data_IF_988623275791
#
_entry.id   IF_988623275791
#
_cell.length_a   1.000
_cell.length_b   1.000
_cell.length_c   1.000
_cell.angle_alpha   90.00
_cell.angle_beta   90.00
_cell.angle_gamma   90.00
#
_symmetry.space_group_name_H-M   'P 1'
#
loop_
_entity.id
_entity.type
_entity.pdbx_description
1 polymer ?
#
# COMPACT_ATOMS: atom_id res chain seq x y z
N UNK A 1 -18.29 29.69 26.11
CA UNK A 1 -19.13 30.99 27.00
C UNK A 1 -17.62 31.95 27.56
N UNK A 2 -17.82 33.18 27.09
CA UNK A 2 -17.30 34.50 27.20
C UNK A 2 -17.62 34.56 28.41
N UNK A 3 -16.48 35.40 29.34
CA UNK A 3 -16.86 36.07 30.73
C UNK A 3 -15.96 37.42 30.05
N UNK A 4 -16.21 38.27 30.94
CA UNK A 4 -15.91 40.03 31.36
C UNK A 4 -16.64 39.96 32.42
N UNK A 5 -15.28 40.08 33.12
CA UNK A 5 -15.36 41.30 34.48
C UNK A 5 -14.86 42.33 34.29
N UNK A 6 -15.65 43.37 35.18
CA UNK A 6 -15.66 44.52 35.04
C UNK A 6 -15.70 44.92 36.52
N UNK A 7 -13.74 45.19 36.77
CA UNK A 7 -14.07 46.18 38.19
C UNK A 7 -14.10 47.37 38.23
N UNK A 8 -15.26 47.76 39.58
CA UNK A 8 -15.25 49.59 39.50
C UNK A 8 -13.64 49.91 40.34
N UNK A 9 -13.17 51.01 39.80
CA UNK A 9 -12.20 51.53 40.81
C UNK A 9 -12.61 51.50 42.24
N UNK A 10 -13.80 51.59 42.55
CA UNK A 10 -13.95 52.05 44.16
C UNK A 10 -15.50 51.02 44.25
N UNK A 11 -16.03 50.58 45.43
CA UNK A 11 -16.73 50.14 45.73
C UNK A 11 -18.10 51.00 45.61
N UNK A 12 -19.43 50.42 44.76
CA UNK A 12 -20.51 50.76 45.19
C UNK A 12 -21.37 50.38 46.28
N UNK A 13 -21.62 51.78 47.16
CA UNK A 13 -22.52 51.61 48.63
C UNK A 13 -23.68 51.80 48.00
N UNK A 14 -24.91 50.96 47.32
CA UNK A 14 -26.36 51.47 47.51
C UNK A 14 -26.95 51.09 48.63
N UNK A 15 -27.67 51.79 49.06
CA UNK A 15 -29.22 51.73 49.56
C UNK A 15 -30.19 50.78 49.89
N UNK A 16 -31.06 50.02 49.75
CA UNK A 16 -32.14 49.69 49.76
C UNK A 16 -33.19 50.00 48.81
N UNK A 17 -33.03 51.72 48.55
CA UNK A 17 -34.01 51.76 47.37
C UNK A 17 -33.58 52.62 46.30
N UNK A 18 -31.80 52.50 46.63
CA UNK A 18 -30.99 52.02 44.53
C UNK A 18 -31.07 51.33 43.82
N UNK A 19 -31.34 51.65 42.49
CA UNK A 19 -30.72 50.57 41.67
C UNK A 19 -29.93 50.82 40.61
N UNK A 20 -29.02 49.78 40.32
CA UNK A 20 -28.04 49.43 39.61
C UNK A 20 -28.88 49.32 38.26
N UNK A 21 -28.07 50.20 37.19
CA UNK A 21 -28.64 50.16 35.67
C UNK A 21 -27.12 49.87 35.24
N UNK A 22 -27.12 48.52 34.59
CA UNK A 22 -26.43 48.58 33.13
C UNK A 22 -26.83 48.03 31.99
N UNK A 23 -25.89 48.97 31.16
CA UNK A 23 -26.23 49.11 29.89
C UNK A 23 -25.17 48.21 29.12
N UNK A 24 -25.40 47.32 28.06
CA UNK A 24 -24.74 46.97 27.20
C UNK A 24 -25.25 47.19 26.13
N UNK A 25 -23.89 47.89 25.35
CA UNK A 25 -23.63 48.26 24.07
C UNK A 25 -23.03 47.36 23.12
N UNK A 26 -23.50 47.03 22.49
CA UNK A 26 -22.44 46.22 21.05
C UNK A 26 -22.43 46.95 19.94
N UNK A 27 -20.94 47.25 19.93
CA UNK A 27 -20.38 48.35 18.80
C UNK A 27 -19.55 47.62 18.06
N UNK A 28 -19.63 45.99 17.46
CA UNK A 28 -19.16 45.11 16.27
C UNK A 28 -19.92 45.36 15.46
N UNK A 29 -19.86 45.56 14.31
CA UNK A 29 -21.24 45.73 13.21
C UNK A 29 -21.10 43.85 12.21
N UNK A 30 -21.71 43.00 12.27
CA UNK A 30 -22.18 41.72 11.73
C UNK A 30 -22.84 40.92 12.92
N UNK A 31 -23.74 40.20 12.40
CA UNK A 31 -24.53 39.86 12.61
C UNK A 31 -24.72 38.94 13.82
N UNK A 32 -24.12 38.86 14.72
CA UNK A 32 -23.57 38.54 16.10
C UNK A 32 -24.47 39.16 16.99
N UNK A 33 -25.22 38.56 17.84
CA UNK A 33 -26.09 39.48 18.67
C UNK A 33 -25.54 38.08 19.80
N UNK A 34 -25.34 39.07 21.06
CA UNK A 34 -25.55 38.00 22.30
C UNK A 34 -27.22 37.07 22.96
N UNK A 35 -27.09 35.49 22.14
CA UNK A 35 -28.22 35.31 22.38
C UNK A 35 -28.85 35.10 23.72
N UNK A 36 -27.91 34.89 24.98
CA UNK A 36 -28.12 35.35 26.48
C UNK A 36 -27.00 35.36 27.02
N UNK A 37 -27.20 36.18 28.02
CA UNK A 37 -26.20 36.83 28.99
C UNK A 37 -26.73 37.05 30.58
N UNK A 38 -25.91 36.59 31.59
CA UNK A 38 -26.27 37.11 33.14
C UNK A 38 -25.55 37.80 33.46
N UNK A 39 -25.80 38.62 34.23
CA UNK A 39 -25.59 39.82 34.89
C UNK A 39 -25.41 39.46 36.51
N UNK A 40 -24.33 39.42 36.95
CA UNK A 40 -24.22 38.73 38.68
C UNK A 40 -22.87 39.95 39.36
N UNK A 41 -23.16 40.48 40.89
CA UNK A 41 -22.71 41.28 41.41
C UNK A 41 -21.65 40.63 42.26
N UNK A 42 -20.72 40.83 42.42
CA UNK A 42 -19.61 39.89 43.39
C UNK A 42 -18.94 41.10 44.19
N UNK A 43 -18.68 41.44 45.59
CA UNK A 43 -17.72 41.71 46.40
C UNK A 43 -16.14 41.02 45.97
N UNK A 44 -16.09 39.91 45.40
CA UNK A 44 -14.56 39.79 45.17
C UNK A 44 -14.20 40.29 43.85
N UNK A 45 -13.26 40.65 43.60
CA UNK A 45 -12.53 41.33 42.91
C UNK A 45 -11.77 40.30 42.17
N UNK A 46 -11.16 39.21 42.47
CA UNK A 46 -10.51 38.15 41.46
C UNK A 46 -11.67 37.23 40.66
N UNK A 47 -11.50 37.51 39.84
CA UNK A 47 -12.35 36.80 38.53
C UNK A 47 -12.30 34.94 38.68
N UNK A 48 -11.46 34.41 39.13
CA UNK A 48 -10.93 33.28 39.41
C UNK A 48 -11.54 32.75 40.55
N UNK A 49 -11.56 33.93 41.42
CA UNK A 49 -12.73 33.08 42.83
C UNK A 49 -13.94 32.84 42.38
N UNK A 50 -14.51 33.99 41.60
CA UNK A 50 -15.51 33.41 41.13
C UNK A 50 -16.28 32.42 40.76
N UNK A 51 -15.52 31.75 40.12
CA UNK A 51 -15.83 30.52 39.46
C UNK A 51 -15.84 29.10 40.28
N UNK A 52 -14.73 29.60 41.42
CA UNK A 52 -14.62 28.80 42.25
C UNK A 52 -16.16 28.36 43.27
N UNK A 53 -16.34 30.01 43.69
CA UNK A 53 -17.54 29.98 44.60
C UNK A 53 -18.87 29.60 44.43
N UNK A 54 -19.26 29.39 43.07
CA UNK A 54 -20.36 28.99 42.26
C UNK A 54 -20.15 27.47 41.88
N UNK A 55 -20.53 26.41 42.44
CA UNK A 55 -19.89 25.10 42.65
C UNK A 55 -21.16 24.12 40.96
N UNK A 56 -22.40 25.41 40.59
CA UNK A 56 -22.88 24.34 39.18
C UNK A 56 -21.84 25.01 38.14
N UNK A 57 -21.47 25.97 38.43
CA UNK A 57 -20.22 26.97 37.50
C UNK A 57 -19.44 26.39 36.78
N UNK A 58 -18.32 25.70 38.39
CA UNK A 58 -17.24 25.28 38.44
C UNK A 58 -17.56 23.44 37.50
N UNK A 59 -18.37 23.03 37.66
CA UNK A 59 -18.91 21.64 37.25
C UNK A 59 -19.24 21.68 35.79
N UNK A 60 -19.97 22.43 35.01
CA UNK A 60 -19.85 22.54 33.59
C UNK A 60 -18.62 23.40 33.31
N UNK A 61 -17.52 24.22 33.96
CA UNK A 61 -16.68 24.20 33.38
C UNK A 61 -15.75 22.94 33.31
N UNK A 62 -15.78 22.68 34.26
CA UNK A 62 -14.82 20.96 34.30
C UNK A 62 -15.49 20.49 33.16
N UNK A 63 -16.57 19.85 33.27
CA UNK A 63 -17.52 18.92 32.04
C UNK A 63 -17.26 19.49 30.78
N UNK A 64 -16.91 20.84 30.69
CA UNK A 64 -16.74 21.32 29.32
C UNK A 64 -14.97 20.95 28.84
N UNK A 65 -14.08 20.92 29.53
CA UNK A 65 -13.06 20.83 30.04
C UNK A 65 -12.78 19.41 29.53
N UNK A 66 -13.22 18.12 30.58
CA UNK A 66 -13.38 16.78 29.76
C UNK A 66 -13.63 16.48 28.46
N UNK A 67 -14.63 17.37 27.96
CA UNK A 67 -15.48 16.94 26.88
C UNK A 67 -13.80 17.62 25.89
N UNK A 68 -13.33 18.83 26.08
CA UNK A 68 -11.95 19.11 24.99
C UNK A 68 -11.42 18.38 24.98
N UNK A 69 -10.96 17.90 26.24
CA UNK A 69 -9.81 16.63 26.38
C UNK A 69 -9.89 15.40 25.77
N UNK A 70 -11.43 14.99 25.74
CA UNK A 70 -11.89 13.77 24.99
C UNK A 70 -11.80 14.05 23.40
N UNK A 71 -11.99 15.17 23.18
CA UNK A 71 -12.10 15.43 21.67
C UNK A 71 -10.49 15.58 20.79
N UNK A 72 -9.90 16.01 21.90
CA UNK A 72 -8.48 15.89 21.14
C UNK A 72 -7.74 14.92 21.07
N UNK A 73 -8.09 13.90 22.53
CA UNK A 73 -7.61 12.89 22.37
C UNK A 73 -8.50 11.89 21.07
N UNK A 74 -9.42 12.08 21.05
CA UNK A 74 -10.35 11.55 19.64
C UNK A 74 -9.07 11.55 18.30
N UNK A 75 -9.32 13.07 18.02
CA UNK A 75 -8.37 13.56 17.32
C UNK A 75 -7.21 13.13 17.28
N UNK A 76 -6.39 13.11 18.38
CA UNK A 76 -4.91 12.49 18.25
C UNK A 76 -5.27 10.95 17.35
N UNK A 77 -5.95 10.68 17.97
CA UNK A 77 -5.96 8.95 17.77
C UNK A 77 -6.89 8.30 15.95
N UNK A 78 -7.20 9.80 15.45
CA UNK A 78 -7.39 9.23 14.18
C UNK A 78 -6.17 9.18 13.15
N UNK A 79 -6.62 8.56 11.98
CA UNK A 79 -5.07 8.31 10.99
C UNK A 79 -5.25 9.94 10.15
N UNK A 80 -3.93 10.62 10.20
CA UNK A 80 -4.48 11.54 9.46
C UNK A 80 -3.74 10.90 8.03
N UNK A 81 -4.37 11.23 6.84
CA UNK A 81 -3.46 11.45 5.62
C UNK A 81 -3.35 12.62 5.32
N UNK A 82 -2.23 13.11 4.70
CA UNK A 82 -2.22 14.26 3.63
C UNK A 82 -2.85 14.00 2.52
N UNK A 83 -3.29 15.73 2.64
CA UNK A 83 -4.48 15.45 1.54
C UNK A 83 -3.88 16.73 0.71
N UNK A 84 -3.99 16.86 -0.53
CA UNK A 84 -4.24 18.23 -1.20
C UNK A 84 -5.38 19.08 -1.26
N UNK A 85 -4.89 20.65 -0.60
CA UNK A 85 -6.00 21.33 -0.18
C UNK A 85 -5.42 22.61 -1.09
N UNK A 86 -6.77 23.37 -1.79
CA UNK A 86 -6.52 24.45 -2.23
C UNK A 86 -5.82 25.42 -1.65
N UNK A 87 -4.96 26.09 -1.71
CA UNK A 87 -4.51 27.40 -1.00
C UNK A 87 -5.88 28.53 -1.08
N UNK A 88 -5.91 29.22 0.21
CA UNK A 88 -6.70 30.41 -0.10
C UNK A 88 -6.71 31.49 -1.44
N UNK A 89 -6.97 32.35 -1.79
CA UNK A 89 -6.75 33.11 -3.42
C UNK A 89 -5.45 34.21 -2.20
N UNK A 90 -5.53 34.43 -1.20
CA UNK A 90 -4.08 35.45 -0.78
C UNK A 90 -3.42 34.90 -0.50
N UNK A 91 -2.92 33.53 -0.59
CA UNK A 91 -1.64 32.43 -0.04
C UNK A 91 -1.28 31.96 -1.06
N UNK A 92 -1.87 32.02 -2.49
CA UNK A 92 -1.52 31.39 -4.04
C UNK A 92 -0.18 32.30 -4.45
N UNK A 93 0.94 31.58 -4.48
CA UNK A 93 2.08 32.21 -5.24
C UNK A 93 1.56 32.27 -6.65
N UNK A 94 2.03 33.36 -7.31
CA UNK A 94 2.83 33.95 -8.37
C UNK A 94 3.57 32.53 -9.15
N UNK A 95 2.76 31.78 -10.75
CA UNK A 95 3.81 30.96 -10.83
C UNK A 95 4.09 31.46 -12.07
N UNK A 96 5.33 31.40 -12.62
CA UNK A 96 5.97 31.87 -14.19
C UNK A 96 6.83 30.97 -14.72
N UNK A 97 7.06 30.81 -15.95
CA UNK A 97 8.33 29.94 -16.46
C UNK A 97 9.60 30.36 -15.95
N UNK A 98 10.05 29.27 -16.19
CA UNK A 98 11.91 29.44 -15.52
C UNK A 98 12.33 29.24 -16.77
N UNK A 99 13.00 30.27 -17.14
CA UNK A 99 13.80 30.16 -18.67
C UNK A 99 14.92 29.33 -18.25
N UNK A 100 15.46 28.38 -19.52
CA UNK A 100 15.82 27.15 -19.01
C UNK A 100 16.44 26.41 -17.91
N UNK A 101 14.93 26.37 -17.36
CA UNK A 101 14.69 25.63 -15.62
C UNK A 101 15.65 26.41 -14.78
N UNK A 102 15.90 28.08 -14.99
CA UNK A 102 16.71 28.83 -13.92
C UNK A 102 15.52 29.05 -13.07
N UNK A 103 15.14 28.47 -11.70
CA UNK A 103 14.27 29.18 -10.66
C UNK A 103 14.95 31.13 -10.49
N UNK A 104 16.01 31.36 -10.91
CA UNK A 104 16.56 32.88 -10.86
C UNK A 104 16.01 33.92 -11.95
N UNK A 105 15.60 33.36 -13.51
CA UNK A 105 15.74 33.77 -14.14
C UNK A 105 13.97 33.59 -14.76
N UNK A 106 13.08 34.26 -13.77
CA UNK A 106 11.95 34.17 -14.25
C UNK A 106 11.09 34.29 -15.55
N UNK A 107 10.44 34.31 -16.08
CA UNK A 107 9.68 34.94 -17.79
C UNK A 107 8.22 34.91 -17.47
N UNK A 108 7.36 34.89 -18.37
CA UNK A 108 6.20 34.87 -18.21
C UNK A 108 5.54 34.39 -16.80
N UNK A 109 4.22 35.18 -16.66
CA UNK A 109 3.21 34.52 -15.68
C UNK A 109 2.23 33.59 -16.38
N UNK A 110 2.15 32.51 -15.71
CA UNK A 110 1.19 31.32 -15.47
C UNK A 110 0.24 31.54 -15.05
N UNK A 111 -1.32 31.06 -15.48
CA UNK A 111 -2.45 30.70 -15.33
C UNK A 111 -2.66 28.96 -14.97
N UNK A 112 -3.10 28.37 -14.05
CA UNK A 112 -3.85 27.25 -14.13
C UNK A 112 -4.62 27.26 -15.55
N UNK A 113 -4.20 25.96 -16.41
CA UNK A 113 -5.26 25.78 -17.46
C UNK A 113 -5.02 24.14 -17.48
N UNK A 114 -6.23 24.09 -18.06
CA UNK A 114 -6.36 22.16 -18.61
C UNK A 114 -5.88 22.18 -19.73
N UNK A 115 -5.43 21.23 -20.16
CA UNK A 115 -4.63 20.99 -21.72
C UNK A 115 -5.94 20.56 -22.38
N UNK A 116 -6.06 21.62 -23.95
CA UNK A 116 -6.97 21.89 -24.64
C UNK A 116 -6.96 20.73 -25.46
N UNK A 117 -6.43 19.84 -26.08
CA UNK A 117 -6.69 18.49 -26.56
C UNK A 117 -8.19 18.25 -26.48
N UNK A 118 -9.10 17.88 -25.26
CA UNK A 118 -9.89 17.78 -25.27
C UNK A 118 -10.92 18.67 -24.10
N UNK A 119 -11.59 19.59 -25.10
CA UNK A 119 -12.26 20.67 -24.77
C UNK A 119 -13.23 20.13 -23.88
N UNK A 120 -12.90 20.21 -22.19
CA UNK A 120 -14.63 20.22 -21.16
C UNK A 120 -15.19 21.52 -21.30
N UNK A 121 -16.68 21.27 -21.12
CA UNK A 121 -17.48 22.36 -21.28
C UNK A 121 -17.54 22.96 -19.73
N UNK A 122 -16.04 23.55 -19.18
CA UNK A 122 -16.02 24.53 -17.99
C UNK A 122 -16.26 25.67 -18.09
N UNK A 123 -17.27 26.54 -17.42
CA UNK A 123 -17.32 27.86 -17.42
C UNK A 123 -17.02 28.67 -16.39
N UNK A 124 -15.54 28.21 -15.94
CA UNK A 124 -14.69 28.79 -15.01
C UNK A 124 -13.52 29.34 -15.85
N UNK A 125 -12.91 29.79 -15.37
CA UNK A 125 -12.12 31.26 -15.91
C UNK A 125 -10.70 30.60 -15.44
N UNK A 126 -10.30 30.35 -14.59
CA UNK A 126 -8.96 30.02 -13.60
C UNK A 126 -9.44 28.14 -13.06
N UNK A 127 -9.00 26.79 -14.17
CA UNK A 127 -9.29 25.50 -13.09
C UNK A 127 -8.87 25.37 -12.44
N UNK A 128 -9.57 24.45 -11.14
CA UNK A 128 -8.43 24.22 -9.99
C UNK A 128 -8.37 22.18 -9.85
N UNK A 129 -8.02 22.02 -8.92
CA UNK A 129 -7.20 20.70 -9.03
C UNK A 129 -8.91 19.34 -9.38
N UNK A 130 -9.88 20.25 -8.55
CA UNK A 130 -11.50 19.60 -9.06
C UNK A 130 -11.55 19.35 -10.46
N UNK A 131 -11.30 20.47 -11.38
CA UNK A 131 -11.83 20.66 -12.51
C UNK A 131 -10.94 19.64 -13.33
N UNK A 132 -9.10 19.21 -12.97
CA UNK A 132 -8.11 18.49 -13.60
C UNK A 132 -9.22 17.05 -13.67
N UNK A 133 -9.55 16.54 -12.25
CA UNK A 133 -9.79 15.52 -12.16
C UNK A 133 -11.16 15.29 -12.84
N UNK A 134 -12.01 15.96 -13.08
CA UNK A 134 -13.23 16.09 -13.68
C UNK A 134 -12.89 16.25 -15.46
N UNK A 135 -12.04 16.92 -15.59
CA UNK A 135 -11.18 16.88 -16.98
C UNK A 135 -10.69 15.12 -17.41
N UNK A 136 -10.04 14.23 -16.36
CA UNK A 136 -9.44 13.02 -16.80
C UNK A 136 -10.47 12.25 -16.86
N UNK A 137 -11.60 12.24 -16.61
CA UNK A 137 -12.51 11.16 -16.60
C UNK A 137 -14.15 11.52 -17.06
N UNK A 138 -14.01 12.37 -18.07
CA UNK A 138 -15.00 13.31 -18.92
C UNK A 138 -14.82 12.62 -20.45
N UNK A 139 -16.03 12.42 -20.07
CA UNK A 139 -16.68 10.98 -21.70
C UNK A 139 -15.95 11.95 -22.93
N UNK A 140 -15.42 13.39 -23.50
CA UNK A 140 -14.61 13.70 -24.09
C UNK A 140 -13.63 12.79 -23.82
N UNK A 141 -12.47 12.29 -23.28
CA UNK A 141 -11.28 12.49 -23.16
C UNK A 141 -11.04 10.89 -23.26
N UNK A 142 -10.30 10.68 -24.45
CA UNK A 142 -10.01 9.30 -24.69
C UNK A 142 -8.85 8.69 -24.09
N UNK A 143 -8.35 9.29 -23.58
CA UNK A 143 -7.02 8.90 -23.41
C UNK A 143 -6.66 8.24 -21.99
N UNK A 144 -7.75 8.66 -21.03
CA UNK A 144 -7.65 7.97 -19.92
C UNK A 144 -8.03 6.51 -19.37
N UNK A 145 -9.23 6.23 -20.16
CA UNK A 145 -9.57 4.53 -20.21
C UNK A 145 -8.69 4.01 -21.08
N UNK A 146 -8.37 4.49 -22.69
CA UNK A 146 -7.12 3.98 -23.54
C UNK A 146 -5.60 3.52 -22.25
N UNK A 147 -5.38 4.10 -21.52
CA UNK A 147 -4.29 3.98 -20.45
C UNK A 147 -4.27 2.93 -19.36
N UNK A 148 -5.57 3.53 -19.00
CA UNK A 148 -5.79 2.57 -17.90
C UNK A 148 -6.02 0.74 -18.30
N UNK A 149 -6.94 0.79 -19.60
CA UNK A 149 -7.11 -0.45 -19.86
C UNK A 149 -5.86 -1.27 -20.26
N UNK A 150 -4.92 -0.15 -20.77
CA UNK A 150 -3.47 -0.79 -21.55
C UNK A 150 -2.88 -1.24 -20.06
N UNK A 151 -2.76 -0.66 -18.99
CA UNK A 151 -2.28 -1.03 -17.69
C UNK A 151 -2.30 -1.75 -17.05
N UNK A 152 -3.57 -2.37 -17.26
CA UNK A 152 -4.62 -3.39 -16.49
C UNK A 152 -4.02 -4.60 -17.40
N UNK A 153 -4.39 -4.34 -18.59
CA UNK A 153 -3.63 -5.36 -19.73
C UNK A 153 -2.50 -6.03 -19.53
N UNK A 154 -1.46 -5.38 -19.39
CA UNK A 154 0.01 -5.41 -19.52
C UNK A 154 0.26 -5.99 -17.98
N UNK A 155 -0.15 -5.63 -16.90
CA UNK A 155 -0.24 -6.46 -15.69
C UNK A 155 -0.57 -8.00 -16.00
N UNK A 156 -1.31 -8.10 -16.62
CA UNK A 156 -2.31 -9.67 -16.86
C UNK A 156 -1.35 -10.25 -17.89
N UNK A 157 -0.98 -9.83 -18.84
CA UNK A 157 -0.20 -10.21 -19.91
C UNK A 157 1.50 -10.05 -19.93
N UNK A 158 1.68 -9.57 -19.24
CA UNK A 158 3.19 -8.91 -19.04
C UNK A 158 4.03 -7.90 -20.08
N UNK A 159 2.79 -7.61 -20.81
CA UNK A 159 3.08 -6.47 -22.17
C UNK A 159 1.64 -6.09 -22.74
N UNK A 160 1.91 -4.31 -22.58
CA UNK A 160 0.77 -3.54 -22.80
C UNK A 160 0.15 -3.98 -24.11
N UNK A 161 -0.82 -3.94 -25.12
CA UNK A 161 -1.66 -3.41 -26.50
C UNK A 161 -0.53 -2.33 -27.16
N UNK A 162 -0.51 -1.35 -26.56
CA UNK A 162 0.93 -0.31 -26.24
C UNK A 162 1.72 -0.85 -25.57
N UNK A 163 2.67 -0.92 -26.37
CA UNK A 163 4.01 -0.91 -25.45
C UNK A 163 4.86 -0.35 -24.99
N UNK A 164 4.62 1.09 -25.22
CA UNK A 164 5.41 2.20 -24.67
C UNK A 164 4.41 2.80 -23.50
N UNK A 165 3.95 2.24 -22.91
CA UNK A 165 2.99 2.50 -21.14
C UNK A 165 3.69 4.28 -21.04
N UNK A 166 4.39 4.61 -21.14
CA UNK A 166 4.74 6.12 -20.82
C UNK A 166 4.34 6.62 -21.67
N UNK A 167 4.45 6.43 -23.00
CA UNK A 167 4.05 7.62 -24.08
C UNK A 167 3.24 6.67 -24.96
N UNK A 168 2.18 7.41 -25.19
CA UNK A 168 0.93 7.27 -26.08
C UNK A 168 0.61 8.11 -27.00
N UNK A 169 1.82 9.27 -27.01
CA UNK A 169 2.11 10.14 -28.28
C UNK A 169 2.51 9.84 -29.49
N UNK A 170 2.54 10.55 -30.09
CA UNK A 170 3.48 10.60 -32.10
C UNK A 170 4.76 9.95 -31.47
N UNK A 171 5.82 9.62 -30.44
CA UNK A 171 6.74 8.94 -30.40
C UNK A 171 6.32 7.64 -29.63
N UNK A 172 5.26 7.67 -29.13
CA UNK A 172 5.08 5.87 -28.55
C UNK A 172 4.47 4.94 -30.11
N UNK A 173 4.96 4.01 -29.31
CA UNK A 173 4.66 2.43 -29.97
C UNK A 173 3.07 2.84 -30.24
N UNK A 174 2.97 2.28 -31.65
CA UNK A 174 1.36 2.05 -32.16
C UNK A 174 1.07 0.58 -31.54
N UNK A 175 -0.47 0.80 -31.12
CA UNK A 175 -1.19 -0.85 -30.47
C UNK A 175 -1.26 -1.84 -31.33
N UNK A 176 -0.76 -2.70 -31.02
CA UNK A 176 -1.06 -4.05 -31.67
C UNK A 176 -2.32 -4.37 -31.91
N UNK A 177 -3.57 -4.33 -31.18
CA UNK A 177 -4.78 -4.64 -31.30
C UNK A 177 -5.65 -3.10 -31.21
N UNK A 178 -5.44 -1.65 -32.34
CA UNK A 178 -6.39 -1.02 -31.72
C UNK A 178 -7.36 -1.10 -31.62
N UNK A 179 -8.54 -1.68 -32.53
CA UNK A 179 -10.18 -1.63 -32.17
C UNK A 179 -10.22 -2.40 -30.08
N UNK A 180 -9.29 -4.07 -30.58
CA UNK A 180 -9.55 -4.32 -28.90
C UNK A 180 -9.70 -3.10 -27.77
N UNK A 181 -8.30 -2.03 -28.02
CA UNK A 181 -7.85 -1.23 -26.78
C UNK A 181 -9.13 -0.38 -27.00
N UNK A 182 -9.63 0.07 -27.88
CA UNK A 182 -10.80 1.01 -27.75
C UNK A 182 -12.04 0.34 -26.76
N UNK A 183 -12.73 -1.00 -27.67
CA UNK A 183 -13.47 -1.83 -26.95
C UNK A 183 -13.44 -1.74 -25.32
N UNK A 184 -12.13 -2.15 -25.12
CA UNK A 184 -11.75 -2.14 -23.73
C UNK A 184 -11.92 -0.87 -22.87
N UNK A 185 -11.53 0.30 -23.75
CA UNK A 185 -11.64 1.83 -23.26
C UNK A 185 -12.75 1.94 -22.70
N UNK A 186 -14.24 1.77 -23.61
CA UNK A 186 -15.24 1.96 -23.54
C UNK A 186 -16.10 1.14 -22.84
N UNK A 187 -15.84 -0.03 -22.87
CA UNK A 187 -16.39 -0.94 -21.82
C UNK A 187 -15.88 -0.49 -20.01
N UNK A 188 -14.79 -0.01 -20.51
CA UNK A 188 -14.51 0.32 -18.61
C UNK A 188 -15.01 1.13 -18.41
N UNK A 189 -15.14 2.68 -19.17
CA UNK A 189 -15.53 3.68 -18.82
C UNK A 189 -17.27 3.39 -18.89
N UNK A 190 -17.51 3.05 -19.94
CA UNK A 190 -19.18 3.12 -20.08
C UNK A 190 -20.59 2.13 -19.22
N UNK A 191 -19.65 0.58 -19.78
CA UNK A 191 -20.36 -0.35 -19.19
C UNK A 191 -20.10 -0.77 -17.50
N UNK A 192 -18.79 -0.55 -17.88
CA UNK A 192 -18.00 -0.64 -16.01
C UNK A 192 -18.02 -0.20 -15.29
N UNK A 193 -18.12 1.61 -15.64
CA UNK A 193 -18.71 2.49 -14.26
C UNK A 193 -17.32 2.54 -13.87
N UNK A 194 -16.15 2.84 -14.43
CA UNK A 194 -14.49 2.59 -14.54
C UNK A 194 -14.37 1.44 -13.10
N UNK A 195 -14.66 0.39 -13.05
CA UNK A 195 -14.88 -0.83 -12.14
C UNK A 195 -13.36 -1.72 -12.60
N UNK A 196 -12.44 -0.96 -12.33
CA UNK A 196 -11.63 -2.41 -12.48
C UNK A 196 -11.57 -3.83 -11.92
N UNK A 197 -12.52 -4.04 -11.25
CA UNK A 197 -12.80 -5.62 -10.81
C UNK A 197 -13.34 -6.12 -11.85
N UNK A 198 -14.22 -5.55 -12.85
CA UNK A 198 -15.23 -6.16 -13.73
C UNK A 198 -14.07 -5.82 -14.96
N UNK A 199 -13.57 -5.05 -15.25
CA UNK A 199 -12.34 -5.27 -16.44
C UNK A 199 -11.89 -6.44 -16.52
N UNK A 200 -10.90 -6.47 -14.92
CA UNK A 200 -9.92 -7.88 -14.83
C UNK A 200 -11.09 -9.00 -14.86
N UNK A 201 -12.50 -9.01 -15.27
CA UNK A 201 -13.16 -10.26 -14.76
C UNK A 201 -13.14 -10.00 -16.62
N UNK A 202 -13.65 -9.52 -17.24
CA UNK A 202 -14.23 -9.18 -18.11
C UNK A 202 -12.84 -10.05 -19.11
N UNK A 203 -11.92 -9.77 -18.79
CA UNK A 203 -10.36 -10.05 -19.41
C UNK A 203 -9.63 -11.28 -19.16
N UNK A 204 -9.78 -11.94 -18.00
CA UNK A 204 -9.49 -12.71 -17.51
C UNK A 204 -10.48 -14.04 -18.07
N UNK A 205 -11.95 -13.83 -18.43
CA UNK A 205 -12.54 -15.02 -19.09
C UNK A 205 -12.54 -14.88 -20.16
N UNK A 206 -11.56 -14.57 -20.99
CA UNK A 206 -11.37 -14.40 -22.82
C UNK A 206 -10.34 -15.99 -22.65
N UNK A 207 -10.46 -16.38 -24.38
CA UNK A 207 -9.91 -17.38 -24.21
C UNK A 207 -8.50 -17.02 -24.96
N UNK A 208 -7.88 -15.67 -25.21
CA UNK A 208 -6.90 -15.36 -25.20
C UNK A 208 -5.79 -15.35 -23.22
N UNK A 209 -6.76 -14.90 -22.46
CA UNK A 209 -5.96 -15.36 -21.39
C UNK A 209 -5.76 -16.29 -20.51
N UNK A 210 -6.98 -17.47 -20.94
CA UNK A 210 -7.08 -19.09 -20.38
C UNK A 210 -6.18 -19.98 -21.63
N UNK A 211 -5.13 -19.31 -22.60
CA UNK A 211 -4.38 -20.28 -23.28
C UNK A 211 -3.56 -20.03 -22.18
N UNK A 212 -2.80 -21.79 -22.48
CA UNK A 212 -1.87 -22.42 -22.27
C UNK A 212 -0.28 -21.87 -22.83
N UNK A 213 0.50 -22.17 -21.64
CA UNK A 213 2.14 -21.76 -22.21
C UNK A 213 2.50 -23.18 -22.90
N UNK A 214 1.98 -23.26 -24.13
CA UNK A 214 2.79 -24.26 -24.91
C UNK A 214 3.92 -23.84 -25.71
N UNK A 215 4.81 -24.41 -26.03
CA UNK A 215 5.91 -24.10 -26.77
C UNK A 215 5.33 -24.92 -27.82
N UNK A 216 5.62 -23.79 -29.15
CA UNK A 216 4.80 -23.83 -30.51
C UNK A 216 6.22 -23.54 -31.05
N UNK A 217 7.74 -24.06 -31.71
CA UNK A 217 8.62 -23.63 -32.66
C UNK A 217 7.94 -22.22 -33.32
N UNK A 218 7.15 -22.85 -34.57
CA UNK A 218 6.48 -22.17 -35.47
C UNK A 218 5.57 -20.64 -35.12
N UNK A 219 5.18 -20.95 -34.30
CA UNK A 219 4.31 -19.79 -33.47
C UNK A 219 5.93 -18.73 -32.97
N UNK A 220 6.53 -19.48 -32.14
CA UNK A 220 8.06 -18.43 -31.26
C UNK A 220 8.82 -17.70 -32.67
N UNK A 221 8.96 -18.87 -33.59
CA UNK A 221 9.61 -18.19 -35.23
C UNK A 221 8.54 -16.76 -35.97
N UNK A 222 7.16 -16.82 -36.14
CA UNK A 222 6.42 -15.90 -36.43
C UNK A 222 6.47 -14.69 -35.31
N UNK A 223 6.05 -14.78 -34.02
CA UNK A 223 6.02 -13.63 -33.12
C UNK A 223 7.10 -14.44 -31.61
N UNK A 224 8.23 -13.95 -31.47
CA UNK A 224 9.18 -14.08 -31.29
C UNK A 224 8.74 -13.16 -29.44
N UNK A 225 8.21 -12.26 -29.66
CA UNK A 225 7.82 -11.60 -28.64
C UNK A 225 6.42 -11.25 -27.91
N UNK A 226 5.90 -12.83 -28.77
CA UNK A 226 3.96 -12.75 -28.08
C UNK A 226 3.43 -11.37 -27.93
N UNK A 227 3.70 -10.69 -29.18
CA UNK A 227 3.19 -9.37 -29.31
C UNK A 227 1.84 -9.20 -29.62
N UNK A 228 1.42 -10.90 -30.23
CA UNK A 228 -0.19 -10.96 -30.61
C UNK A 228 -0.70 -11.84 -29.83
N UNK A 229 -0.38 -12.07 -28.51
CA UNK A 229 -0.98 -12.50 -27.31
C UNK A 229 -1.76 -14.37 -28.03
N UNK A 230 -0.98 -14.59 -28.98
CA UNK A 230 -0.56 -16.35 -29.35
C UNK A 230 -0.85 -16.84 -28.76
N UNK A 231 0.07 -16.92 -27.43
CA UNK A 231 0.04 -17.81 -26.15
C UNK A 231 0.28 -17.39 -24.79
N UNK A 232 0.03 -18.01 -23.46
CA UNK A 232 0.24 -17.60 -22.29
C UNK A 232 1.58 -16.66 -22.39
N UNK A 233 2.18 -15.50 -21.53
CA UNK A 233 3.41 -14.94 -21.38
C UNK A 233 4.07 -15.23 -20.20
N UNK A 234 4.57 -16.21 -20.21
CA UNK A 234 5.78 -16.18 -18.72
C UNK A 234 6.70 -15.14 -18.06
N UNK A 235 6.31 -14.54 -17.05
CA UNK A 235 7.23 -13.03 -17.02
C UNK A 235 7.11 -13.16 -14.98
N UNK A 236 8.24 -12.69 -14.35
CA UNK A 236 8.35 -13.03 -13.21
C UNK A 236 7.58 -12.23 -12.37
N UNK A 237 6.88 -12.46 -11.39
CA UNK A 237 6.09 -12.06 -10.45
C UNK A 237 6.79 -11.00 -9.77
N UNK A 238 6.03 -9.59 -9.55
CA UNK A 238 6.34 -8.67 -8.47
C UNK A 238 7.20 -9.13 -7.35
N UNK A 239 8.35 -8.41 -6.66
CA UNK A 239 8.57 -8.56 -5.36
C UNK A 239 7.64 -8.70 -4.60
N UNK A 240 6.59 -7.70 -4.22
CA UNK A 240 5.18 -8.23 -3.28
C UNK A 240 4.43 -9.36 -3.80
N UNK A 241 4.14 -9.80 -4.88
CA UNK A 241 3.70 -10.70 -5.08
C UNK A 241 4.13 -12.09 -4.65
N UNK A 242 5.55 -12.18 -5.21
CA UNK A 242 6.71 -13.33 -4.42
C UNK A 242 6.74 -13.74 -3.01
N UNK A 243 6.78 -12.64 -2.34
CA UNK A 243 6.23 -12.60 -0.88
C UNK A 243 4.91 -13.27 -0.38
N UNK A 244 3.78 -12.49 -0.91
CA UNK A 244 2.67 -12.48 -0.89
C UNK A 244 2.30 -14.48 -1.15
N UNK A 245 2.88 -14.94 -2.35
CA UNK A 245 2.71 -16.40 -2.38
C UNK A 245 3.27 -17.36 -1.66
N UNK A 246 4.40 -17.04 -0.93
CA UNK A 246 5.37 -17.76 -0.21
C UNK A 246 4.51 -18.12 0.99
N UNK A 247 4.24 -16.51 2.01
CA UNK A 247 3.48 -16.55 2.51
C UNK A 247 2.11 -17.65 2.19
N UNK A 248 1.32 -17.67 1.77
CA UNK A 248 0.15 -17.84 0.78
C UNK A 248 0.91 -19.74 0.88
N UNK A 249 0.95 -19.79 0.72
CA UNK A 249 1.23 -21.40 0.10
C UNK A 249 1.83 -22.12 1.43
N UNK A 250 2.85 -21.28 2.16
CA UNK A 250 3.38 -21.42 3.88
C UNK A 250 2.32 -21.53 4.85
N UNK A 251 0.73 -20.92 4.52
CA UNK A 251 -0.42 -20.53 5.38
C UNK A 251 -0.01 -19.63 6.60
N UNK A 252 0.77 -19.25 6.42
CA UNK A 252 1.24 -17.88 7.59
C UNK A 252 0.54 -16.24 6.61
N UNK A 253 0.23 -16.05 5.79
CA UNK A 253 -0.22 -15.04 5.30
C UNK A 253 -1.40 -14.57 5.85
N UNK A 254 -1.03 -13.11 6.64
CA UNK A 254 -2.35 -12.59 7.32
C UNK A 254 -3.03 -11.46 6.11
N UNK A 255 -4.23 -12.10 6.81
CA UNK A 255 -5.68 -11.30 5.85
C UNK A 255 -5.89 -9.91 6.56
N UNK A 256 -5.31 -9.42 7.40
CA UNK A 256 -5.52 -8.35 7.79
C UNK A 256 -4.97 -7.19 7.02
N UNK A 257 -6.33 -6.33 6.88
CA UNK A 257 -6.14 -4.76 5.67
C UNK A 257 -6.21 -3.59 6.72
N UNK A 258 -5.36 -2.74 6.04
CA UNK A 258 -5.14 -1.26 6.23
C UNK A 258 -4.01 -1.28 7.71
N UNK A 259 -3.74 -0.15 8.21
CA UNK A 259 -3.04 0.29 9.40
C UNK A 259 -2.09 0.66 8.85
N UNK A 260 -1.08 0.57 10.07
CA UNK A 260 1.03 0.99 10.08
C UNK A 260 1.07 0.17 9.36
N UNK A 261 2.30 0.75 8.49
CA UNK A 261 3.75 -0.27 7.46
C UNK A 261 3.92 -0.79 8.76
N UNK A 262 4.52 -2.22 8.57
CA UNK A 262 4.75 -3.53 9.12
C UNK A 262 6.78 -3.86 8.59
N UNK A 263 7.32 -3.89 9.68
CA UNK A 263 8.89 -4.19 9.05
C UNK A 263 9.02 -5.81 9.45
N UNK A 264 8.98 -6.38 7.71
CA UNK A 264 9.40 -8.08 8.46
C UNK A 264 10.70 -8.57 8.61
N UNK A 265 10.89 -9.65 8.72
CA UNK A 265 12.64 -10.05 9.30
C UNK A 265 13.30 -9.79 8.26
N UNK A 266 14.51 -8.94 8.19
CA UNK A 266 15.46 -9.37 7.52
C UNK A 266 17.21 -9.85 8.04
N UNK A 267 17.69 -10.03 7.53
CA UNK A 267 19.15 -10.12 7.52
C UNK A 267 19.70 -8.68 8.78
N UNK A 268 20.92 -9.19 9.81
CA UNK A 268 21.17 -8.14 11.06
C UNK A 268 22.00 -7.30 10.15
N UNK A 269 21.99 -5.67 10.90
CA UNK A 269 23.24 -5.07 10.56
C UNK A 269 22.78 -3.80 9.70
N UNK A 270 21.86 -4.46 8.59
CA UNK A 270 21.46 -3.45 7.49
C UNK A 270 21.16 -2.10 7.78
N UNK A 271 20.93 -1.19 9.00
CA UNK A 271 20.50 -0.48 9.51
C UNK A 271 21.29 0.18 10.25
N UNK A 272 22.28 -0.90 10.47
CA UNK A 272 24.20 0.18 11.69
C UNK A 272 24.29 1.42 11.13
N UNK A 273 23.91 1.72 10.01
CA UNK A 273 24.24 3.06 9.20
C UNK A 273 23.25 4.41 8.67
N UNK A 274 21.82 4.08 9.14
CA UNK A 274 20.99 5.34 9.07
C UNK A 274 21.37 6.30 9.66
N UNK A 275 21.65 7.36 8.45
CA UNK A 275 22.09 8.76 8.79
C UNK A 275 20.83 9.38 10.13
N UNK A 276 19.51 9.14 9.75
CA UNK A 276 18.20 9.49 10.99
C UNK A 276 18.46 8.79 12.64
N UNK A 277 19.93 7.81 12.86
CA UNK A 277 19.71 6.79 13.83
C UNK A 277 18.51 6.11 13.55
N UNK A 278 17.41 5.53 12.90
CA UNK A 278 16.64 5.02 13.09
C UNK A 278 16.84 3.28 12.65
N UNK A 279 15.89 2.43 13.73
CA UNK A 279 16.52 0.93 13.67
C UNK A 279 15.10 0.33 13.30
N UNK A 280 15.71 -0.80 12.61
CA UNK A 280 14.73 -1.65 11.97
C UNK A 280 14.19 -2.56 13.27
N UNK A 281 12.91 -2.62 13.74
CA UNK A 281 12.31 -3.52 14.64
C UNK A 281 11.41 -4.31 14.22
N UNK A 282 12.06 -5.53 14.12
CA UNK A 282 11.09 -6.74 13.22
C UNK A 282 9.61 -6.79 14.00
N UNK A 283 8.72 -6.77 13.20
CA UNK A 283 7.37 -6.60 13.48
C UNK A 283 6.95 -8.45 14.15
N UNK A 284 6.03 -8.27 15.27
CA UNK A 284 5.78 -9.89 15.79
C UNK A 284 4.09 -9.69 15.82
N UNK A 285 4.22 -11.55 15.95
CA UNK A 285 2.61 -12.01 15.56
C UNK A 285 2.15 -11.88 14.46
N UNK A 286 1.03 -11.59 13.90
CA UNK A 286 0.63 -11.24 12.78
C UNK A 286 1.36 -10.21 11.85
N UNK A 287 1.39 -9.36 12.28
CA UNK A 287 2.09 -7.80 11.41
C UNK A 287 3.33 -8.64 11.20
N UNK A 288 3.94 -9.52 11.29
CA UNK A 288 5.15 -10.54 11.00
C UNK A 288 4.71 -10.99 9.59
N UNK A 289 3.70 -11.17 9.24
CA UNK A 289 3.32 -12.33 7.74
C UNK A 289 2.01 -11.01 7.46
N UNK A 290 2.27 -10.03 7.36
CA UNK A 290 1.45 -9.24 6.36
C UNK A 290 1.74 -9.01 4.63
N UNK A 291 0.96 -8.72 4.11
CA UNK A 291 1.16 -8.50 2.40
C UNK A 291 2.35 -7.73 2.46
N UNK A 292 3.23 -7.84 1.01
CA UNK A 292 4.21 -6.92 0.94
C UNK A 292 4.14 -6.01 0.96
N UNK A 293 2.50 -5.34 0.33
CA UNK A 293 2.32 -4.02 -0.13
C UNK A 293 2.43 -3.18 1.66
N UNK A 294 2.18 -3.55 2.78
CA UNK A 294 2.47 -2.83 3.84
C UNK A 294 3.67 -3.40 4.46
N UNK A 295 4.68 -3.51 3.34
CA UNK A 295 6.24 -3.56 4.03
C UNK A 295 7.01 -2.00 4.36
N UNK A 296 7.40 -1.81 5.18
CA UNK A 296 8.20 -0.31 5.46
C UNK A 296 8.97 -0.03 4.42
N UNK A 297 8.85 0.74 4.17
CA UNK A 297 9.55 1.32 2.52
C UNK A 297 10.72 2.80 3.31
N UNK A 298 12.18 2.69 2.66
CA UNK A 298 12.83 3.91 3.40
C UNK A 298 13.79 4.05 2.26
N UNK A 299 13.48 5.07 1.01
CA UNK A 299 14.01 5.25 0.20
C UNK A 299 15.82 4.80 0.06
N UNK A 300 16.43 5.38 1.54
CA UNK A 300 18.05 5.78 1.36
C UNK A 300 18.16 4.08 1.93
N UNK A 301 17.61 3.16 2.31
CA UNK A 301 17.49 2.28 2.80
C UNK A 301 16.29 0.60 2.52
N UNK A 302 16.58 0.23 1.33
CA UNK A 302 14.90 -0.54 1.27
C UNK A 302 15.14 -1.54 1.57
N UNK A 303 14.06 -2.46 1.74
CA UNK A 303 13.88 -3.63 2.49
C UNK A 303 14.81 -5.02 0.95
N UNK A 304 15.50 -5.66 1.85
CA UNK A 304 16.62 -6.19 0.70
C UNK A 304 16.10 -7.10 -0.52
N UNK A 305 14.98 -8.01 0.26
CA UNK A 305 14.56 -9.24 -0.69
C UNK A 305 13.33 -8.59 -2.08
N UNK A 306 12.98 -7.37 -1.47
CA UNK A 306 11.96 -6.60 -2.38
C UNK A 306 12.97 -6.13 -3.18
N UNK A 307 13.83 -5.14 -3.16
CA UNK A 307 14.71 -4.25 -3.72
C UNK A 307 15.55 -5.47 -4.91
N UNK A 308 15.90 -6.65 -4.25
CA UNK A 308 16.66 -7.75 -5.05
C UNK A 308 15.14 -8.73 -6.31
N UNK A 309 14.34 -8.25 -6.03
CA UNK A 309 13.42 -8.73 -6.36
C UNK A 309 12.49 -7.74 -7.69
N UNK A 310 13.41 -6.41 -7.77
CA UNK A 310 13.36 -5.10 -9.07
C UNK A 310 12.05 -4.40 -8.03
N UNK A 311 11.56 -4.46 -6.96
CA UNK A 311 10.61 -3.39 -6.47
C UNK A 311 11.26 -1.90 -6.76
N UNK A 312 10.44 -0.99 -7.11
CA UNK A 312 10.55 0.18 -6.93
C UNK A 312 11.39 1.17 -6.46
N UNK A 313 12.70 1.96 -6.61
CA UNK A 313 13.03 2.93 -5.79
C UNK A 313 12.11 3.88 -4.86
N UNK A 314 10.92 3.96 -5.53
CA UNK A 314 10.02 5.30 -5.18
C UNK A 314 10.34 6.42 -5.28
N UNK A 315 12.20 6.86 -5.74
CA UNK A 315 12.17 8.31 -5.77
C UNK A 315 11.61 8.92 -6.86
N UNK A 316 10.98 8.37 -7.84
CA UNK A 316 10.51 8.87 -9.29
C UNK A 316 9.53 7.75 -9.46
N UNK A 317 8.44 8.60 -10.30
CA UNK A 317 7.43 7.29 -10.51
C UNK A 317 7.71 6.60 -11.75
N UNK A 318 7.79 5.23 -11.38
CA UNK A 318 7.63 4.30 -12.37
C UNK A 318 6.12 3.80 -12.80
N UNK A 319 6.13 3.91 -14.12
CA UNK A 319 4.84 3.45 -15.14
C UNK A 319 4.64 1.65 -15.00
N UNK A 320 6.26 1.31 -15.34
CA UNK A 320 6.48 0.03 -15.72
C UNK A 320 7.25 -0.36 -14.70
N UNK A 321 7.54 -1.63 -14.49
CA UNK A 321 8.53 -2.39 -13.96
C UNK A 321 9.45 -3.07 -14.80
N UNK A 322 10.72 -3.32 -14.50
CA UNK A 322 11.56 -4.08 -15.14
C UNK A 322 11.86 -5.46 -14.35
N UNK A 323 11.37 -6.55 -15.02
CA UNK A 323 11.46 -7.76 -14.75
C UNK A 323 12.69 -8.71 -14.78
N UNK A 324 13.56 -9.00 -13.83
CA UNK A 324 14.60 -9.72 -14.32
C UNK A 324 15.02 -10.85 -13.31
N UNK A 325 15.46 -11.68 -13.83
CA UNK A 325 15.76 -13.34 -13.33
C UNK A 325 17.44 -13.19 -12.95
N UNK A 326 17.90 -13.14 -11.91
CA UNK A 326 19.10 -12.75 -11.23
C UNK A 326 19.69 -14.28 -10.72
N UNK A 327 20.45 -14.85 -10.48
CA UNK A 327 20.90 -15.45 -9.57
C UNK A 327 21.09 -14.83 -7.98
N UNK A 328 21.20 -13.82 -7.76
CA UNK A 328 20.80 -13.45 -6.42
C UNK A 328 19.20 -13.25 -5.94
N UNK A 329 18.26 -13.55 -7.14
CA UNK A 329 17.31 -13.87 -6.10
C UNK A 329 17.04 -14.97 -5.69
N UNK A 330 18.00 -16.29 -6.34
CA UNK A 330 17.68 -17.93 -5.90
C UNK A 330 18.65 -17.45 -5.06
N UNK A 331 19.10 -16.88 -4.38
CA UNK A 331 19.78 -16.88 -3.24
C UNK A 331 19.32 -15.84 -2.21
N UNK A 332 18.00 -14.96 -2.11
CA UNK A 332 17.42 -14.49 -1.91
C UNK A 332 16.22 -15.62 -0.91
N UNK A 333 16.23 -16.28 -2.00
CA UNK A 333 14.49 -17.44 -1.61
C UNK A 333 14.85 -18.68 -1.08
N UNK A 334 16.24 -18.99 -1.03
CA UNK A 334 17.06 -19.93 -0.32
C UNK A 334 17.32 -19.84 1.17
N UNK A 335 17.77 -18.35 1.55
CA UNK A 335 18.50 -17.19 2.61
C UNK A 335 17.93 -16.62 3.71
N UNK A 336 17.43 -15.79 2.58
CA UNK A 336 16.43 -14.59 3.77
C UNK A 336 15.53 -14.79 4.75
N UNK A 337 15.17 -14.68 5.57
CA UNK A 337 14.78 -15.21 6.89
C UNK A 337 13.47 -15.59 6.64
N UNK A 338 12.31 -14.89 5.95
CA UNK A 338 10.99 -14.54 5.52
C UNK A 338 10.71 -15.94 4.64
N UNK A 339 11.58 -16.40 3.80
CA UNK A 339 11.52 -17.62 3.27
C UNK A 339 11.63 -18.45 3.96
N UNK A 340 13.12 -18.91 4.61
CA UNK A 340 13.34 -19.80 5.78
C UNK A 340 11.76 -20.39 6.25
N UNK A 341 11.95 -19.36 7.00
CA UNK A 341 10.57 -19.27 7.98
C UNK A 341 9.00 -20.19 7.02
N UNK A 342 9.09 -19.19 5.65
CA UNK A 342 7.93 -19.75 5.05
C UNK A 342 8.12 -21.21 4.83
N UNK A 343 9.12 -21.67 4.14
CA UNK A 343 9.91 -23.51 4.31
C UNK A 343 9.59 -24.12 5.34
N UNK A 344 9.79 -23.76 6.31
CA UNK A 344 9.52 -24.39 7.69
C UNK A 344 7.89 -24.74 8.02
N UNK A 345 7.48 -23.51 7.70
CA UNK A 345 6.30 -23.48 7.85
C UNK A 345 4.80 -24.13 6.96
N UNK A 346 5.54 -24.57 5.43
CA UNK A 346 5.05 -25.49 4.50
C UNK A 346 5.55 -26.43 4.82
N UNK A 347 6.57 -26.68 5.11
CA UNK A 347 7.38 -28.25 5.03
C UNK A 347 6.23 -28.93 6.82
N UNK A 348 6.18 -28.07 7.51
CA UNK A 348 4.90 -28.75 8.71
C UNK A 348 3.65 -29.24 8.36
N UNK A 349 3.18 -27.87 7.61
CA UNK A 349 1.72 -28.39 6.31
C UNK A 349 1.64 -29.45 5.75
N UNK A 350 2.87 -30.13 5.06
CA UNK A 350 3.18 -31.23 4.26
C UNK A 350 3.59 -32.17 5.07
N UNK A 351 3.90 -32.52 5.70
CA UNK A 351 4.06 -33.77 6.96
C UNK A 351 3.15 -34.09 7.48
N UNK A 352 2.08 -33.38 7.79
CA UNK A 352 0.94 -32.83 8.70
C UNK A 352 -0.60 -33.14 7.07
N UNK A 353 0.02 -33.36 6.12
CA UNK A 353 -1.16 -33.74 5.07
C UNK A 353 -1.61 -34.73 5.12
N UNK A 354 -0.42 -36.06 4.74
CA UNK A 354 -0.43 -37.11 4.58
C UNK A 354 0.32 -37.89 5.21
N UNK A 355 0.02 -39.35 5.51
CA UNK A 355 1.11 -39.81 6.68
C UNK A 355 2.80 -40.45 5.43
N UNK A 356 2.40 -40.99 4.84
CA UNK A 356 3.40 -41.20 3.41
C UNK A 356 4.36 -40.09 2.55
N UNK A 357 5.41 -40.58 2.13
CA UNK A 357 6.14 -39.42 1.80
C UNK A 357 6.06 -38.97 0.19
N UNK A 358 5.53 -39.72 -0.91
CA UNK A 358 4.81 -39.43 -2.30
C UNK A 358 3.40 -38.88 -1.83
N UNK A 359 2.55 -39.61 -1.00
CA UNK A 359 1.36 -38.46 -1.26
C UNK A 359 1.58 -36.76 -0.81
N UNK A 360 2.55 -36.83 0.48
CA UNK A 360 3.18 -35.92 0.90
C UNK A 360 3.51 -34.62 -0.15
N UNK A 361 3.97 -35.25 -0.93
CA UNK A 361 5.05 -34.57 -2.12
C UNK A 361 4.05 -34.23 -3.16
N UNK A 362 2.97 -35.29 -3.72
CA UNK A 362 1.64 -35.20 -4.56
C UNK A 362 0.69 -33.96 -4.14
N UNK A 363 0.11 -34.18 -2.72
CA UNK A 363 -0.44 -33.27 -2.35
C UNK A 363 0.01 -31.80 -2.17
N UNK A 364 1.41 -31.54 -1.51
CA UNK A 364 2.20 -30.39 -2.05
C UNK A 364 2.62 -29.91 -2.85
N UNK A 365 2.80 -30.60 -3.94
CA UNK A 365 2.64 -29.66 -5.61
C UNK A 365 1.54 -29.29 -5.93
N UNK A 366 0.34 -29.88 -5.51
CA UNK A 366 -1.07 -29.42 -6.29
C UNK A 366 -1.44 -28.11 -5.24
N UNK A 367 -0.99 -27.76 -3.94
CA UNK A 367 -1.07 -27.00 -3.20
C UNK A 367 -0.60 -25.53 -3.59
N UNK A 368 0.70 -25.78 -3.82
CA UNK A 368 1.97 -24.54 -3.81
C UNK A 368 1.97 -24.05 -5.53
N UNK A 369 1.83 -25.31 -7.02
CA UNK A 369 2.29 -25.64 -7.94
C UNK A 369 0.63 -25.68 -8.72
N UNK A 370 -0.64 -26.16 -8.34
CA UNK A 370 -1.48 -25.79 -8.78
C UNK A 370 -1.69 -27.31 -9.84
N UNK A 371 -0.69 -28.26 -10.03
CA UNK A 371 -0.51 -29.33 -10.96
C UNK A 371 0.12 -30.54 -9.95
N UNK A 372 -0.13 -31.60 -10.58
CA UNK A 372 0.42 -32.93 -10.36
C UNK A 372 2.14 -33.03 -10.68
N UNK A 373 2.60 -33.62 -9.50
CA UNK A 373 4.21 -33.65 -9.72
C UNK A 373 4.48 -34.61 -10.25
N UNK A 374 5.36 -34.49 -11.20
CA UNK A 374 5.96 -35.48 -12.22
C UNK A 374 6.61 -36.79 -11.57
N UNK A 375 7.44 -37.89 -12.29
CA UNK A 375 8.09 -38.85 -11.95
C UNK A 375 9.72 -38.51 -11.68
N UNK A 376 9.97 -36.99 -12.58
CA UNK A 376 11.36 -36.87 -12.48
C UNK A 376 11.23 -35.98 -11.46
N UNK A 377 10.71 -35.25 -11.22
CA UNK A 377 10.41 -34.50 -10.06
C UNK A 377 10.58 -34.82 -8.76
N UNK A 378 9.69 -35.96 -8.75
CA UNK A 378 9.36 -36.63 -7.49
C UNK A 378 10.61 -37.48 -6.92
N UNK A 379 10.80 -38.10 -8.10
CA UNK A 379 12.66 -39.10 -7.60
C UNK A 379 13.90 -37.84 -7.32
N UNK A 380 13.84 -36.30 -7.81
CA UNK A 380 14.42 -36.24 -7.30
C UNK A 380 14.34 -34.88 -5.82
N UNK A 381 13.24 -34.78 -5.59
CA UNK A 381 12.84 -34.52 -4.03
C UNK A 381 12.88 -35.48 -2.86
N UNK A 382 12.50 -36.75 -3.78
CA UNK A 382 13.13 -38.03 -2.65
C UNK A 382 14.59 -38.44 -2.50
N UNK A 383 14.81 -37.90 -3.49
CA UNK A 383 16.46 -38.41 -3.25
C UNK A 383 17.27 -37.08 -2.65
N UNK A 384 16.73 -35.75 -2.72
CA UNK A 384 16.99 -34.74 -1.71
C UNK A 384 16.76 -34.59 -0.60
N UNK A 385 15.27 -35.18 0.04
CA UNK A 385 14.85 -35.46 1.45
C UNK A 385 15.71 -36.62 2.16
N UNK A 386 16.00 -37.77 1.10
CA UNK A 386 17.00 -38.91 1.89
C UNK A 386 18.20 -38.18 2.37
N UNK A 387 18.78 -37.18 1.47
CA UNK A 387 20.37 -36.92 1.87
C UNK A 387 19.98 -35.54 3.00
N UNK A 388 18.90 -35.07 2.93
CA UNK A 388 18.75 -34.02 4.13
C UNK A 388 18.62 -34.78 5.72
N UNK A 389 17.55 -35.94 5.11
CA UNK A 389 17.28 -36.24 6.38
C UNK A 389 18.84 -37.00 6.81
N UNK A 390 19.54 -37.44 6.70
CA UNK A 390 20.44 -38.12 6.34
C UNK A 390 21.73 -37.38 6.95
N UNK A 391 21.68 -36.36 6.72
CA UNK A 391 22.48 -34.81 7.23
C UNK A 391 21.74 -34.49 8.54
N UNK A 392 20.69 -34.22 8.89
CA UNK A 392 20.21 -33.92 10.12
C UNK A 392 20.02 -34.98 11.14
N UNK A 393 19.96 -35.95 10.89
CA UNK A 393 20.16 -37.36 11.69
C UNK A 393 21.78 -37.34 12.47
N UNK A 394 22.63 -36.92 12.13
CA UNK A 394 24.12 -36.98 12.17
C UNK A 394 24.36 -35.48 12.84
N UNK A 395 23.71 -34.55 12.36
CA UNK A 395 23.79 -32.99 13.04
C UNK A 395 22.79 -32.10 13.44
N UNK A 396 21.88 -32.93 14.79
CA UNK A 396 21.09 -32.05 14.99
C UNK A 396 20.86 -31.14 15.88
N UNK A 397 21.85 -30.89 16.04
CA UNK A 397 22.34 -29.32 16.61
C UNK A 397 21.91 -27.94 15.39
N UNK A 398 22.39 -28.49 14.22
CA UNK A 398 21.85 -27.58 12.92
C UNK A 398 20.23 -27.71 12.39
N UNK A 399 19.82 -28.86 12.96
CA UNK A 399 18.71 -28.73 12.30
C UNK A 399 17.59 -27.78 13.77
N UNK A 400 17.94 -28.16 15.03
CA UNK A 400 17.49 -27.05 16.12
C UNK A 400 17.95 -25.74 15.70
N UNK A 401 18.72 -25.54 15.60
CA UNK A 401 19.07 -23.46 14.90
C UNK A 401 18.75 -23.60 13.56
N UNK A 402 17.83 -24.21 12.81
CA UNK A 402 17.13 -23.65 11.49
C UNK A 402 15.60 -23.33 12.24
N UNK A 403 15.14 -24.45 12.97
CA UNK A 403 14.08 -23.87 13.33
C UNK A 403 13.63 -23.15 14.77
N UNK A 404 15.02 -22.85 15.09
CA UNK A 404 15.09 -21.43 16.15
C UNK A 404 14.82 -20.54 14.98
N UNK A 405 14.53 -20.24 13.95
CA UNK A 405 14.26 -19.03 12.99
C UNK A 405 12.51 -19.12 12.79
N UNK A 406 12.15 -20.00 13.26
CA UNK A 406 10.30 -20.65 13.03
C UNK A 406 9.64 -19.02 14.00
N UNK A 407 9.00 -18.45 13.98
CA UNK A 407 8.36 -17.28 14.30
C UNK A 407 6.56 -17.66 14.33
N UNK A 408 6.41 -18.54 14.10
CA UNK A 408 5.25 -19.88 13.97
C UNK A 408 5.36 -20.69 15.17
N UNK A 409 4.14 -21.08 15.70
CA UNK A 409 4.11 -22.47 16.48
C UNK A 409 4.64 -23.36 15.67
N UNK A 410 5.17 -24.25 16.54
CA UNK A 410 5.64 -25.59 16.04
C UNK A 410 5.10 -26.61 16.53
N UNK A 411 4.89 -27.53 15.18
CA UNK A 411 4.28 -28.99 16.35
C UNK A 411 5.07 -29.93 16.80
N UNK A 412 4.87 -30.21 18.10
CA UNK A 412 5.79 -31.03 18.76
C UNK A 412 5.50 -32.32 18.60
N UNK A 413 4.92 -32.61 17.75
CA UNK A 413 4.97 -34.46 17.57
C UNK A 413 5.85 -34.49 16.08
N UNK A 414 5.81 -33.77 15.46
CA UNK A 414 7.05 -33.46 14.44
C UNK A 414 8.57 -33.27 15.12
N UNK A 415 9.42 -34.33 14.89
CA UNK A 415 10.95 -34.07 15.11
C UNK A 415 11.46 -33.41 14.50
N UNK A 416 12.44 -32.38 14.93
CA UNK A 416 13.18 -31.41 14.52
C UNK A 416 14.07 -31.96 13.50
N UNK A 417 14.39 -32.97 13.13
CA UNK A 417 15.22 -33.37 11.91
C UNK A 417 14.45 -33.69 10.72
N UNK A 418 12.89 -34.44 10.98
CA UNK A 418 12.39 -34.60 10.05
C UNK A 418 11.55 -33.24 9.58
N UNK A 419 11.21 -32.00 10.54
CA UNK A 419 10.85 -30.65 9.97
C UNK A 419 11.93 -30.02 8.99
N UNK A 420 13.48 -30.17 9.66
CA UNK A 420 14.10 -29.58 8.89
C UNK A 420 14.71 -30.02 7.77
N UNK A 421 14.43 -31.27 7.25
CA UNK A 421 14.90 -32.38 6.31
C UNK A 421 13.82 -31.53 5.24
N UNK A 422 12.17 -31.75 5.97
CA UNK A 422 11.24 -31.38 4.40
C UNK A 422 11.24 -29.86 4.36
N UNK A 423 11.69 -28.87 5.20
CA UNK A 423 11.99 -27.15 5.00
C UNK A 423 12.90 -27.49 3.68
N UNK A 424 14.24 -28.08 3.93
CA UNK A 424 15.10 -27.61 2.49
C UNK A 424 13.89 -28.23 1.21
N UNK A 425 13.07 -29.10 1.36
CA UNK A 425 12.77 -29.96 -0.01
C UNK A 425 11.52 -28.83 -0.31
N UNK A 426 10.50 -27.98 0.85
CA UNK A 426 10.01 -26.80 0.52
C UNK A 426 10.59 -25.86 -0.15
N UNK A 427 11.86 -25.36 0.65
CA UNK A 427 12.76 -24.24 0.15
C UNK A 427 12.91 -24.31 -1.63
N UNK A 428 13.22 -25.78 -1.92
CA UNK A 428 13.47 -25.79 -3.14
C UNK A 428 12.64 -25.75 -4.08
N UNK A 429 11.23 -26.59 -3.64
CA UNK A 429 9.87 -25.80 -4.53
C UNK A 429 9.51 -24.64 -4.55
N UNK A 430 9.73 -23.56 -3.55
CA UNK A 430 9.57 -22.32 -3.64
C UNK A 430 10.83 -21.25 -4.32
N UNK A 431 11.89 -22.14 -4.55
CA UNK A 431 13.04 -21.48 -5.48
C UNK A 431 12.76 -22.23 -7.09
N UNK A 432 11.76 -22.75 -7.19
CA UNK A 432 10.90 -23.15 -8.69
C UNK A 432 11.03 -22.44 -9.69
N UNK A 433 11.91 -21.85 -10.71
CA UNK A 433 11.50 -21.07 -11.56
C UNK A 433 9.33 -20.90 -12.01
N UNK A 434 9.12 -22.12 -11.73
CA UNK A 434 7.19 -22.18 -12.22
C UNK A 434 6.69 -21.60 -10.87
N UNK A 435 6.88 -21.52 -9.73
CA UNK A 435 6.59 -20.97 -8.03
C UNK A 435 7.06 -19.18 -8.50
N UNK A 436 8.24 -18.88 -8.79
CA UNK A 436 8.17 -17.09 -9.00
C UNK A 436 7.93 -16.83 -10.36
N UNK A 437 7.74 -17.33 -11.28
CA UNK A 437 6.60 -16.94 -12.29
C UNK A 437 5.40 -16.92 -12.85
N UNK A 438 4.65 -16.27 -13.66
CA UNK A 438 2.89 -15.93 -13.81
C UNK A 438 3.30 -17.42 -15.05
N UNK A 439 2.57 -18.50 -14.75
CA UNK A 439 2.88 -19.49 -15.64
C UNK A 439 2.03 -19.01 -16.67
#
# INVERSE_FOLDING_TARGET
SHWAVFALQSPLQCSDQERLRVTLSQQFGGKLMMQRFRIGTSDVTDGALWVDAVPEVKSAIDAVAAVDKQIASARDAMARLPIMKELAPSAKRTTRIHQRGSFLDPGAELTASLLPLFPVASNHSVPNRLHAAMWLVDANNPLTPRVMANRIWSQLFGRGIVETEEDFGSQGALPSHPELLDELAIQFRDEFDWSIKRLIKAIVMTNTYQQGFVFDEARRERDPQNRWFSRSSRFRLTAEVVRDQTLAAAGLLSSKRGGPPVMPPQPDGLWRSTYSGAKWVTSIGEDRFRRGIYTFWKRTTPYPSMETFDATTREVCQIRRIHTNTPLQALVTLNDPVYVEASLAMAQRWLQSASSDPERLDRGFLQTLARPISDTERKRLQDLLARTRFHYETRQDEARRLLDQAAFPLDSQISATELASWSIVTSAVINLDEFLMRP
#
